data_IF_648521326984
#
_entry.id   IF_648521326984
#
_cell.length_a   1.000
_cell.length_b   1.000
_cell.length_c   1.000
_cell.angle_alpha   90.00
_cell.angle_beta   90.00
_cell.angle_gamma   90.00
#
_symmetry.space_group_name_H-M   'P 1'
#
loop_
_entity.id
_entity.type
_entity.pdbx_description
1 polymer ?
#
# COMPACT_ATOMS: atom_id res chain seq x y z
N UNK A 1 19.88 7.25 -11.93
CA UNK A 1 18.60 5.69 -12.33
C UNK A 1 17.83 6.17 -11.41
N UNK A 2 16.20 5.83 -12.10
CA UNK A 2 15.31 5.72 -11.64
C UNK A 2 15.26 4.64 -10.87
N UNK A 3 15.58 4.67 -9.74
CA UNK A 3 15.55 3.61 -8.86
C UNK A 3 13.60 2.76 -8.46
N UNK A 4 13.01 3.20 -8.69
CA UNK A 4 11.46 2.71 -8.52
C UNK A 4 11.13 2.58 -9.42
N UNK A 5 11.57 3.29 -10.77
CA UNK A 5 10.84 2.82 -12.39
C UNK A 5 11.05 1.45 -12.90
N UNK A 6 12.08 1.29 -12.21
CA UNK A 6 13.07 0.06 -12.66
C UNK A 6 12.48 -1.20 -12.74
N UNK A 7 11.59 -1.22 -11.58
CA UNK A 7 10.96 -2.30 -11.00
C UNK A 7 9.92 -2.32 -12.45
N UNK A 8 9.82 -1.42 -13.10
CA UNK A 8 8.70 -1.93 -14.01
C UNK A 8 9.58 -2.13 -15.55
N UNK A 9 10.63 -2.50 -15.32
CA UNK A 9 11.62 -2.81 -16.49
C UNK A 9 11.47 -4.11 -16.56
N UNK A 10 10.10 -5.04 -17.33
CA UNK A 10 10.40 -6.31 -17.20
C UNK A 10 9.24 -6.87 -18.27
N UNK A 11 8.80 -7.57 -18.80
CA UNK A 11 7.72 -7.78 -19.39
C UNK A 11 7.32 -9.58 -18.20
N UNK A 12 6.03 -9.40 -17.24
CA UNK A 12 5.75 -10.66 -17.15
C UNK A 12 4.42 -11.31 -18.05
N UNK A 13 4.46 -10.97 -19.46
CA UNK A 13 3.41 -11.35 -20.02
C UNK A 13 2.12 -11.79 -19.61
N UNK A 14 1.30 -12.80 -19.50
CA UNK A 14 0.43 -13.48 -19.13
C UNK A 14 -0.45 -12.89 -17.56
N UNK A 15 1.01 -12.67 -16.37
CA UNK A 15 0.71 -12.10 -15.73
C UNK A 15 0.16 -10.95 -15.47
N UNK A 16 0.37 -9.99 -16.47
CA UNK A 16 0.19 -8.02 -16.04
C UNK A 16 -1.17 -8.41 -16.98
N UNK A 17 -1.90 -9.36 -17.96
CA UNK A 17 -2.98 -9.12 -18.66
C UNK A 17 -3.78 -8.46 -18.17
N UNK A 18 -4.83 -9.13 -16.81
CA UNK A 18 -5.71 -8.24 -16.13
C UNK A 18 -5.55 -7.52 -15.20
N UNK A 19 -4.19 -6.95 -15.02
CA UNK A 19 -4.06 -5.68 -14.10
C UNK A 19 -3.85 -4.48 -14.63
N UNK A 20 -4.60 -3.35 -13.83
CA UNK A 20 -4.63 -2.00 -14.20
C UNK A 20 -3.53 -1.75 -13.06
N UNK A 21 -2.62 -1.00 -13.76
CA UNK A 21 -1.45 -0.20 -13.01
C UNK A 21 -2.05 1.18 -12.44
N UNK A 22 -2.06 1.75 -11.18
CA UNK A 22 -2.54 2.73 -10.91
C UNK A 22 -1.88 3.77 -10.49
N UNK A 23 -1.19 4.81 -11.36
CA UNK A 23 0.01 5.62 -11.20
C UNK A 23 -0.34 6.91 -10.87
N UNK A 24 0.81 7.59 -9.88
CA UNK A 24 0.21 9.09 -9.59
C UNK A 24 1.00 9.85 -10.78
N UNK A 25 0.37 10.90 -11.32
CA UNK A 25 0.72 11.44 -12.54
C UNK A 25 1.78 12.50 -12.15
N UNK A 26 2.26 12.33 -11.22
CA UNK A 26 3.91 12.94 -10.99
C UNK A 26 4.98 12.10 -11.56
N UNK A 27 4.82 10.61 -11.30
CA UNK A 27 5.81 9.06 -11.38
C UNK A 27 6.71 9.91 -12.46
N UNK A 28 7.86 9.18 -13.03
CA UNK A 28 9.10 9.35 -13.38
C UNK A 28 8.51 8.57 -14.95
N UNK A 29 8.65 9.89 -15.98
CA UNK A 29 8.00 8.92 -17.27
C UNK A 29 8.89 7.79 -17.91
N UNK A 30 9.89 7.09 -17.18
CA UNK A 30 10.24 5.96 -18.17
C UNK A 30 9.42 5.44 -17.13
N UNK A 31 8.66 4.90 -15.98
CA UNK A 31 7.90 4.11 -15.56
C UNK A 31 6.57 3.72 -16.63
N UNK A 32 5.56 5.00 -17.44
CA UNK A 32 4.78 5.15 -18.33
C UNK A 32 5.50 4.14 -19.46
N UNK A 33 6.60 4.25 -19.59
CA UNK A 33 7.46 4.83 -21.04
C UNK A 33 7.64 2.82 -20.69
N UNK A 34 7.84 2.02 -19.95
CA UNK A 34 8.39 0.81 -19.99
C UNK A 34 6.66 0.36 -19.43
N UNK A 35 6.10 -0.01 -19.25
CA UNK A 35 4.50 0.38 -19.22
C UNK A 35 3.73 -0.16 -20.64
N UNK A 36 4.06 1.35 -21.18
CA UNK A 36 3.61 1.51 -22.65
C UNK A 36 4.09 0.24 -23.57
N UNK A 37 6.12 -0.26 -23.61
CA UNK A 37 6.16 -0.97 -24.12
C UNK A 37 5.96 -2.10 -24.34
N UNK A 38 5.18 -2.69 -23.34
CA UNK A 38 4.46 -4.13 -23.30
C UNK A 38 2.81 -3.94 -23.46
N UNK A 39 2.37 -2.93 -23.80
CA UNK A 39 0.91 -2.75 -23.59
C UNK A 39 0.15 -2.95 -22.18
N UNK A 40 1.03 -2.75 -21.20
CA UNK A 40 0.37 -2.86 -19.87
C UNK A 40 -0.84 -1.48 -19.65
N UNK A 41 -1.70 -1.86 -19.13
CA UNK A 41 -3.25 -1.23 -18.71
C UNK A 41 -2.78 -0.70 -17.61
N UNK A 42 -2.71 0.87 -18.10
CA UNK A 42 -2.44 1.44 -16.77
C UNK A 42 -2.96 2.73 -16.99
N UNK A 43 -3.41 3.51 -15.68
CA UNK A 43 -4.37 4.73 -15.44
C UNK A 43 -3.36 5.93 -14.62
N UNK A 44 -3.67 6.77 -15.13
CA UNK A 44 -2.57 8.01 -14.28
C UNK A 44 -4.17 8.83 -12.95
N UNK A 45 -3.83 9.06 -11.70
CA UNK A 45 -4.16 9.65 -10.72
C UNK A 45 -3.37 10.61 -10.28
N UNK A 46 -4.24 11.56 -9.76
CA UNK A 46 -3.74 12.91 -9.31
C UNK A 46 -4.55 13.19 -7.99
N UNK A 47 -2.98 13.21 -7.17
CA UNK A 47 -3.60 14.08 -5.67
C UNK A 47 -4.21 15.76 -5.82
N UNK A 48 -5.12 15.96 -4.96
CA UNK A 48 -5.47 17.44 -4.98
C UNK A 48 -4.05 18.07 -4.01
N UNK A 49 -3.47 19.47 -5.32
CA UNK A 49 -2.49 19.89 -5.32
C UNK A 49 -2.53 21.03 -5.65
N UNK A 50 -2.62 22.64 -5.53
CA UNK A 50 -2.76 23.65 -6.20
C UNK A 50 -2.63 23.95 -7.49
N UNK A 51 -1.55 23.42 -8.05
CA UNK A 51 -0.68 23.18 -9.38
C UNK A 51 -1.56 22.23 -10.08
N UNK A 52 -2.28 21.37 -9.74
CA UNK A 52 -2.61 20.23 -10.74
C UNK A 52 -4.51 20.67 -10.86
N UNK A 53 -4.71 21.36 -9.58
CA UNK A 53 -6.07 22.16 -9.84
C UNK A 53 -6.08 22.94 -11.17
N UNK A 54 -5.03 23.53 -10.80
CA UNK A 54 -5.24 25.09 -11.51
C UNK A 54 -5.21 24.27 -13.39
N UNK A 55 -4.34 23.19 -13.50
CA UNK A 55 -4.80 22.77 -14.64
C UNK A 55 -5.47 22.44 -15.22
N UNK A 56 -6.57 22.10 -14.08
CA UNK A 56 -8.12 21.45 -14.37
C UNK A 56 -7.93 19.77 -15.39
N UNK A 57 -6.67 19.11 -14.85
CA UNK A 57 -6.93 17.56 -15.53
C UNK A 57 -7.89 16.76 -14.61
N UNK A 58 -9.53 17.29 -14.65
CA UNK A 58 -10.47 16.87 -14.16
C UNK A 58 -10.97 15.43 -14.81
N UNK A 59 -10.28 14.71 -15.77
CA UNK A 59 -10.63 13.73 -16.50
C UNK A 59 -9.85 12.06 -16.04
N UNK A 60 -8.94 12.70 -14.71
CA UNK A 60 -8.59 10.98 -14.42
C UNK A 60 -8.55 11.60 -12.99
N UNK A 61 -9.20 12.70 -12.70
CA UNK A 61 -9.83 12.36 -10.94
C UNK A 61 -9.14 12.40 -9.93
N UNK A 62 -9.14 13.26 -8.93
CA UNK A 62 -8.27 14.02 -7.84
C UNK A 62 -8.40 12.69 -6.95
N UNK A 63 -7.30 11.94 -6.06
CA UNK A 63 -7.63 11.27 -5.13
C UNK A 63 -6.77 11.37 -4.28
N UNK A 64 -6.29 11.38 -2.59
CA UNK A 64 -5.54 11.69 -1.74
C UNK A 64 -5.03 10.48 -1.51
N UNK A 65 -3.46 10.48 -1.66
CA UNK A 65 -3.08 9.22 -1.77
C UNK A 65 -2.11 8.79 -0.41
N UNK A 66 -2.10 9.36 0.96
CA UNK A 66 -1.31 9.12 1.77
C UNK A 66 0.30 8.93 1.26
N UNK A 67 1.05 8.25 2.55
CA UNK A 67 2.11 8.79 2.13
C UNK A 67 2.63 7.80 2.00
N UNK A 68 2.64 6.64 1.29
CA UNK A 68 2.93 5.44 0.95
C UNK A 68 2.17 4.75 -0.01
N UNK A 69 2.61 3.84 -1.16
CA UNK A 69 1.71 3.02 -1.76
C UNK A 69 0.35 2.33 -1.20
N UNK A 70 0.73 2.05 0.54
CA UNK A 70 0.10 0.62 0.89
C UNK A 70 -1.40 2.35 2.01
N UNK A 71 -0.47 2.70 1.83
CA UNK A 71 -1.67 4.38 2.59
C UNK A 71 -2.74 4.60 1.27
N UNK A 72 -2.19 4.88 -0.11
CA UNK A 72 -3.06 4.89 -0.97
C UNK A 72 -3.69 4.01 -1.24
N UNK A 73 -3.48 2.77 -1.19
CA UNK A 73 -4.15 1.43 -1.40
C UNK A 73 -5.76 1.14 -0.40
N UNK A 74 -5.14 1.73 0.63
CA UNK A 74 -6.29 1.91 1.74
C UNK A 74 -7.09 2.70 1.36
N UNK A 75 -6.96 3.96 1.11
CA UNK A 75 -8.34 4.76 1.26
C UNK A 75 -8.65 4.01 -0.20
N UNK A 76 -8.22 3.71 -1.44
CA UNK A 76 -8.49 3.11 -3.01
C UNK A 76 -9.98 2.07 -2.58
N UNK A 77 -9.25 1.43 -1.11
CA UNK A 77 -9.92 0.64 -1.15
C UNK A 77 -11.38 0.92 -0.76
N UNK A 78 -11.58 1.72 0.15
CA UNK A 78 -12.28 3.01 1.08
C UNK A 78 -13.52 3.54 0.11
N UNK A 79 -12.76 4.24 -1.11
CA UNK A 79 -13.14 4.33 -2.00
C UNK A 79 -14.19 3.33 -3.24
N UNK A 80 -13.64 2.47 -3.65
CA UNK A 80 -14.40 1.42 -3.94
C UNK A 80 -15.39 1.20 -3.08
N UNK A 81 -15.99 1.19 -1.94
CA UNK A 81 -16.77 0.37 -1.19
C UNK A 81 -16.03 -0.26 -0.52
N UNK A 82 -15.28 -1.40 -0.28
CA UNK A 82 -15.00 -2.58 0.17
C UNK A 82 -15.42 -2.26 1.92
N UNK A 83 -15.89 -3.06 2.57
CA UNK A 83 -16.58 -3.40 3.74
C UNK A 83 -15.15 -4.34 4.55
N UNK A 84 -14.45 -4.96 4.04
CA UNK A 84 -13.27 -5.33 5.04
C UNK A 84 -12.07 -5.13 4.11
N UNK A 85 -10.98 -4.34 4.68
CA UNK A 85 -9.62 -4.28 4.33
C UNK A 85 -9.14 -5.08 4.97
N UNK A 86 -8.31 -5.74 4.40
CA UNK A 86 -7.04 -6.66 5.03
C UNK A 86 -5.77 -6.42 4.57
N UNK A 87 -5.00 -5.70 5.94
CA UNK A 87 -3.16 -5.43 5.41
C UNK A 87 -2.60 -6.73 5.77
N UNK A 88 -1.58 -6.78 4.33
CA UNK A 88 -0.23 -8.18 4.57
C UNK A 88 0.60 -7.24 4.23
N UNK A 89 1.41 -7.91 4.57
CA UNK A 89 2.88 -6.97 4.19
C UNK A 89 3.39 -6.15 4.77
N UNK A 90 2.65 -5.24 5.79
CA UNK A 90 2.59 -4.10 6.11
C UNK A 90 3.29 -4.34 7.55
N UNK A 91 4.37 -4.29 7.95
CA UNK A 91 5.36 -4.92 8.68
C UNK A 91 5.79 -3.61 9.90
N UNK A 92 5.87 -2.36 8.99
CA UNK A 92 6.07 -1.09 9.32
C UNK A 92 7.40 -1.07 10.44
N UNK A 93 7.89 -2.34 10.64
CA UNK A 93 9.12 -2.26 11.57
C UNK A 93 10.43 -3.20 10.88
N UNK A 94 11.41 -3.18 12.00
CA UNK A 94 12.68 -3.94 11.18
C UNK A 94 12.57 -5.40 12.06
N UNK A 95 12.82 -6.47 11.06
CA UNK A 95 12.86 -7.92 11.40
C UNK A 95 14.00 -8.10 12.53
N UNK A 96 13.94 -9.25 13.58
CA UNK A 96 14.53 -9.61 14.75
C UNK A 96 16.20 -9.01 14.40
N UNK A 97 16.34 -9.58 13.24
CA UNK A 97 17.69 -8.91 12.81
C UNK A 97 18.03 -7.89 12.43
N UNK A 98 17.24 -6.79 12.18
CA UNK A 98 17.78 -5.41 11.86
C UNK A 98 17.46 -5.33 10.30
N UNK A 99 16.59 -6.34 9.91
CA UNK A 99 16.46 -6.15 8.08
C UNK A 99 15.14 -5.33 8.16
N UNK A 100 15.50 -4.30 7.04
CA UNK A 100 14.24 -3.46 6.50
C UNK A 100 13.17 -4.39 5.62
N UNK A 101 13.96 -4.96 4.43
CA UNK A 101 13.13 -5.90 3.60
C UNK A 101 13.82 -7.40 3.05
N UNK A 102 13.15 -7.64 2.34
CA UNK A 102 13.27 -9.53 2.14
C UNK A 102 14.63 -9.11 1.89
N UNK A 103 15.68 -10.56 1.95
CA UNK A 103 17.40 -11.09 1.26
C UNK A 103 17.30 -10.47 -0.43
N UNK A 104 15.97 -11.06 -0.78
CA UNK A 104 16.08 -10.94 -2.14
C UNK A 104 15.66 -9.82 -2.91
N UNK A 105 15.64 -8.84 -2.00
CA UNK A 105 15.14 -6.88 -2.17
C UNK A 105 16.34 -6.41 -3.29
N UNK A 106 15.78 -6.04 -4.24
CA UNK A 106 17.20 -5.57 -5.79
C UNK A 106 17.74 -4.40 -5.36
N UNK A 107 17.41 -3.50 -3.94
CA UNK A 107 18.25 -2.19 -3.71
C UNK A 107 18.35 -2.27 -2.49
N UNK A 108 18.58 -3.61 -1.91
CA UNK A 108 18.97 -3.75 -0.40
C UNK A 108 20.10 -2.47 0.22
N UNK A 109 21.35 -2.69 -0.56
CA UNK A 109 22.50 -1.69 -0.43
C UNK A 109 22.27 -0.32 -0.46
N UNK A 110 20.85 0.07 -0.37
CA UNK A 110 20.65 1.41 -0.28
C UNK A 110 19.97 1.24 1.01
N UNK A 111 19.36 0.33 1.82
CA UNK A 111 19.38 0.28 3.04
C UNK A 111 19.66 -0.11 3.88
N UNK A 112 21.21 0.07 3.76
CA UNK A 112 22.60 -0.30 4.53
C UNK A 112 22.40 0.61 5.73
N UNK A 113 22.49 0.47 7.03
CA UNK A 113 22.88 1.32 8.26
C UNK A 113 21.25 1.71 8.51
N UNK A 114 20.61 1.91 7.96
CA UNK A 114 19.40 2.29 8.31
C UNK A 114 18.92 1.52 9.82
N UNK A 115 18.70 0.51 9.99
CA UNK A 115 18.78 -0.41 11.51
C UNK A 115 19.84 1.06 12.25
N UNK A 116 20.70 0.23 11.82
CA UNK A 116 21.72 1.41 12.93
C UNK A 116 21.52 2.71 13.47
N UNK A 117 21.20 3.70 12.18
CA UNK A 117 20.47 5.19 12.54
C UNK A 117 19.43 5.36 13.27
N UNK A 118 17.80 4.42 13.13
CA UNK A 118 16.90 4.39 13.73
C UNK A 118 17.08 3.83 14.93
N UNK A 119 17.58 2.62 15.42
CA UNK A 119 17.50 1.65 16.35
C UNK A 119 17.57 2.49 17.61
N UNK A 120 16.48 2.21 18.58
CA UNK A 120 15.72 2.72 19.70
C UNK A 120 15.40 4.32 19.70
N UNK A 121 15.62 4.86 18.68
CA UNK A 121 15.21 5.99 18.49
C UNK A 121 13.47 6.07 18.06
N UNK A 122 12.87 5.49 17.50
CA UNK A 122 11.31 4.52 16.92
C UNK A 122 11.42 3.01 17.10
N UNK A 123 10.51 3.13 18.07
CA UNK A 123 10.09 1.87 18.62
C UNK A 123 8.50 1.58 18.60
N UNK A 124 7.38 0.71 18.46
CA UNK A 124 6.02 0.88 18.97
C UNK A 124 5.58 -0.66 18.83
N UNK A 125 4.73 -0.41 19.62
CA UNK A 125 4.33 -2.02 19.89
C UNK A 125 4.00 -2.90 18.85
N UNK A 126 4.45 -4.31 18.79
CA UNK A 126 4.48 -5.08 17.74
C UNK A 126 2.73 -5.65 18.12
N UNK A 127 2.95 -6.25 17.01
CA UNK A 127 1.41 -7.05 16.66
C UNK A 127 1.43 -8.02 17.84
N UNK A 128 -0.58 -8.45 18.18
CA UNK A 128 -0.42 -8.82 18.80
C UNK A 128 -0.40 -7.85 20.22
N UNK A 129 0.20 -6.41 20.40
CA UNK A 129 0.27 -6.20 22.04
C UNK A 129 1.65 -6.14 22.69
N UNK A 130 2.03 -7.37 22.61
CA UNK A 130 3.08 -8.22 23.32
C UNK A 130 4.53 -7.75 22.63
N UNK A 131 4.93 -6.60 23.92
CA UNK A 131 6.42 -6.00 23.77
C UNK A 131 6.30 -4.47 22.51
N UNK A 132 7.97 -4.33 21.78
CA UNK A 132 8.12 -3.51 21.03
C UNK A 132 8.68 -4.04 19.73
N UNK A 133 8.90 -3.38 19.09
CA UNK A 133 9.89 -3.60 17.52
C UNK A 133 10.58 -2.21 17.25
N UNK A 134 11.29 -2.46 16.24
CA UNK A 134 12.37 -1.44 16.12
C UNK A 134 11.78 -1.04 14.92
N UNK A 135 11.26 0.04 14.69
CA UNK A 135 10.80 1.12 13.66
C UNK A 135 11.85 1.84 13.10
N UNK A 136 11.61 3.06 12.17
CA UNK A 136 12.24 4.11 11.69
C UNK A 136 10.79 5.24 12.11
N UNK A 137 11.11 6.69 11.46
CA UNK A 137 10.51 7.62 11.37
C UNK A 137 9.51 7.69 10.03
N UNK A 138 9.88 7.01 8.41
CA UNK A 138 8.74 6.92 7.81
C UNK A 138 8.16 6.20 8.32
N UNK A 139 8.21 4.81 8.71
CA UNK A 139 7.21 3.67 8.75
C UNK A 139 6.38 4.31 10.51
N UNK A 140 6.76 5.30 11.39
CA UNK A 140 6.18 5.48 12.14
C UNK A 140 5.17 7.00 11.32
N UNK A 141 5.36 7.60 10.43
CA UNK A 141 4.15 8.33 9.46
C UNK A 141 3.39 7.58 9.00
N UNK A 142 3.51 6.62 8.44
CA UNK A 142 2.85 5.62 7.75
C UNK A 142 1.89 4.69 8.55
N UNK A 143 2.54 4.24 9.65
CA UNK A 143 1.59 3.76 10.42
C UNK A 143 0.34 5.16 11.35
N UNK A 144 1.04 5.65 11.56
CA UNK A 144 0.15 7.30 12.56
C UNK A 144 -1.01 7.20 11.39
N UNK A 145 -0.89 7.48 9.72
CA UNK A 145 -1.61 7.73 9.22
C UNK A 145 -2.68 6.43 8.51
N UNK A 146 -2.34 5.01 8.69
CA UNK A 146 -2.91 3.93 9.24
C UNK A 146 -4.06 4.15 10.14
N UNK A 147 -3.93 4.75 11.03
CA UNK A 147 -4.68 4.61 12.11
C UNK A 147 -5.09 5.58 11.86
N UNK A 148 -5.43 6.77 11.68
CA UNK A 148 -6.12 8.02 11.48
C UNK A 148 -7.50 7.77 10.29
N UNK A 149 -6.33 6.81 8.89
CA UNK A 149 -7.11 6.54 7.89
C UNK A 149 -8.20 5.11 9.04
N UNK A 150 -8.12 4.17 8.98
CA UNK A 150 -8.72 3.14 10.02
C UNK A 150 -9.74 3.79 10.95
N UNK A 151 -9.70 4.98 11.60
CA UNK A 151 -10.46 5.36 12.29
C UNK A 151 -11.99 6.03 11.41
N UNK A 152 -11.34 6.84 10.73
CA UNK A 152 -11.90 7.51 9.91
C UNK A 152 -12.81 6.21 8.99
N UNK A 153 -12.37 4.81 8.22
CA UNK A 153 -13.04 4.55 7.42
C UNK A 153 -14.25 3.34 8.88
N UNK A 154 -13.92 3.35 9.68
CA UNK A 154 -14.81 2.80 10.88
C UNK A 154 -16.03 3.71 10.91
N UNK A 155 -15.34 5.03 11.16
CA UNK A 155 -16.49 6.18 11.57
C UNK A 155 -17.62 6.37 10.19
N UNK A 156 -17.16 6.43 9.34
CA UNK A 156 -17.81 7.46 8.36
C UNK A 156 -17.94 6.60 7.18
N UNK A 157 -17.25 5.17 7.40
CA UNK A 157 -17.79 4.24 5.87
C UNK A 157 -18.06 3.32 6.63
N UNK A 158 -17.87 2.60 7.69
CA UNK A 158 -18.43 1.85 8.50
C UNK A 158 -17.88 0.22 7.90
N UNK A 159 -16.48 0.25 7.38
CA UNK A 159 -15.44 -0.80 6.99
C UNK A 159 -14.66 -1.09 8.19
N UNK A 160 -14.44 -2.48 8.12
CA UNK A 160 -13.99 -3.28 9.90
C UNK A 160 -12.02 -3.63 8.57
N UNK A 161 -11.24 -2.96 9.57
CA UNK A 161 -9.56 -3.01 8.92
C UNK A 161 -9.25 -4.60 9.85
N UNK A 162 -8.50 -5.00 9.07
CA UNK A 162 -7.65 -6.13 9.64
C UNK A 162 -6.27 -6.14 9.37
N UNK A 163 -5.45 -5.80 10.53
CA UNK A 163 -3.74 -6.44 10.06
C UNK A 163 -3.74 -7.93 10.44
N UNK A 164 -2.74 -8.04 9.50
CA UNK A 164 -3.10 -9.76 9.17
C UNK A 164 -1.19 -9.96 9.05
N UNK A 165 -0.51 -8.60 9.81
CA UNK A 165 1.18 -9.12 9.35
C UNK A 165 1.78 -9.04 10.99
N UNK A 166 1.66 -10.21 11.37
CA UNK A 166 1.59 -10.79 12.59
C UNK A 166 2.94 -10.59 13.33
N UNK A 167 4.10 -10.67 12.47
CA UNK A 167 6.01 -9.99 12.65
C UNK A 167 5.85 -8.86 12.74
N UNK A 168 5.03 -7.72 12.13
CA UNK A 168 5.19 -5.86 11.84
C UNK A 168 4.82 -5.20 13.34
N UNK A 169 4.76 -4.31 13.34
CA UNK A 169 3.69 -3.53 14.28
C UNK A 169 2.21 -3.55 14.61
N UNK A 170 1.96 -3.34 15.40
CA UNK A 170 0.50 -2.99 16.03
C UNK A 170 -0.11 -1.35 15.22
N UNK A 171 -0.94 -1.75 14.43
CA UNK A 171 -1.60 -0.57 13.43
C UNK A 171 -2.97 -0.52 14.80
N UNK A 172 -2.96 0.63 15.63
CA UNK A 172 -4.15 1.01 16.34
C UNK A 172 -5.51 1.02 15.74
N UNK A 173 -6.72 0.51 15.92
CA UNK A 173 -8.04 0.43 15.22
C UNK A 173 -8.33 -1.01 14.32
N UNK A 174 -7.11 -1.40 13.94
CA UNK A 174 -7.03 -2.48 13.08
C UNK A 174 -7.07 -3.95 13.98
N UNK A 175 -8.20 -4.52 13.80
CA UNK A 175 -7.89 -6.00 14.18
C UNK A 175 -6.87 -7.20 13.84
N UNK A 176 -6.39 -7.48 14.96
CA UNK A 176 -5.24 -8.37 14.74
C UNK A 176 -5.85 -10.00 14.26
N UNK A 177 -5.84 -10.18 13.30
CA UNK A 177 -5.96 -11.75 12.97
C UNK A 177 -4.43 -12.72 11.82
N UNK A 178 -4.73 -13.54 12.14
CA UNK A 178 -3.79 -14.31 11.30
C UNK A 178 -4.41 -14.56 9.61
N UNK A 179 -3.44 -13.81 8.71
CA UNK A 179 -3.83 -14.07 7.05
C UNK A 179 -5.13 -14.98 6.69
N UNK A 180 -4.04 -16.43 7.23
CA UNK A 180 -5.33 -18.06 6.89
C UNK A 180 -6.81 -17.53 7.98
N UNK A 181 -6.97 -16.79 8.53
CA UNK A 181 -8.14 -16.32 9.47
C UNK A 181 -8.76 -15.24 7.97
N UNK A 182 -8.24 -14.33 8.30
CA UNK A 182 -8.95 -13.79 6.39
C UNK A 182 -9.57 -14.68 5.53
N UNK A 183 -8.21 -15.68 4.86
CA UNK A 183 -8.81 -16.34 3.72
C UNK A 183 -10.28 -17.11 4.59
N UNK A 184 -9.92 -17.75 5.14
CA UNK A 184 -11.18 -18.83 5.90
C UNK A 184 -12.58 -18.50 6.33
N UNK A 185 -12.47 -16.76 6.76
CA UNK A 185 -13.59 -16.43 6.99
C UNK A 185 -14.08 -15.07 6.47
N UNK A 186 -13.29 -14.69 5.33
CA UNK A 186 -13.60 -13.51 4.35
C UNK A 186 -13.40 -13.49 3.37
N UNK A 187 -12.85 -14.61 2.70
CA UNK A 187 -12.51 -15.24 1.45
C UNK A 187 -12.84 -16.39 0.42
N UNK A 188 -13.98 -16.87 1.69
CA UNK A 188 -14.28 -18.57 1.51
C UNK A 188 -15.58 -18.44 0.14
N UNK A 189 -16.07 -17.51 -0.23
CA UNK A 189 -17.13 -17.78 -0.83
C UNK A 189 -17.12 -17.00 -1.96
N UNK A 190 -17.61 -17.55 -3.05
CA UNK A 190 -18.02 -16.84 -4.41
C UNK A 190 -18.57 -15.30 -4.25
N UNK A 191 -17.88 -14.60 -4.76
CA UNK A 191 -18.02 -13.04 -4.43
C UNK A 191 -19.37 -12.74 -5.43
N UNK A 192 -20.56 -12.28 -5.04
CA UNK A 192 -21.47 -11.83 -6.27
C UNK A 192 -21.06 -10.37 -6.34
N UNK A 193 -20.43 -9.73 -6.94
CA UNK A 193 -19.99 -8.00 -7.34
C UNK A 193 -20.94 -7.59 -7.84
N UNK A 194 -21.27 -6.48 -6.97
CA UNK A 194 -22.50 -5.48 -7.47
C UNK A 194 -22.29 -4.45 -8.35
N UNK A 195 -21.14 -4.93 -8.85
CA UNK A 195 -20.68 -4.16 -10.22
C UNK A 195 -21.26 -4.57 -11.79
N UNK A 196 -21.50 -3.97 -12.79
CA UNK A 196 -21.96 -4.12 -13.73
C UNK A 196 -20.48 -4.44 -14.64
N UNK A 197 -20.32 -5.36 -14.79
CA UNK A 197 -19.34 -5.73 -16.39
C UNK A 197 -19.27 -4.38 -17.01
N UNK A 198 -17.90 -3.65 -16.34
CA UNK A 198 -17.51 -2.86 -17.53
C UNK A 198 -17.33 -3.57 -18.56
N UNK A 199 -17.80 -3.21 -20.09
CA UNK A 199 -17.57 -3.56 -21.18
C UNK A 199 -16.30 -3.07 -21.79
N UNK A 200 -15.40 -3.53 -22.59
CA UNK A 200 -14.46 -2.90 -22.55
C UNK A 200 -14.16 -1.98 -23.86
N UNK A 201 -13.77 -0.98 -23.63
CA UNK A 201 -13.86 0.44 -24.25
C UNK A 201 -13.48 0.01 -25.32
#
# INVERSE_FOLDING_TARGET
>A
MPLTSEFFNNDFKEFDRDILFVLKSYVHPHTTKYLQKNNRNFMLVSTYASFINYLKLDDFGYFNMGFSVANMNFLLAIHLKHKNIVLIGQDLAYTKDGFSHTKDYSNLDKHEGHFQRDKNKYTTQAYGGDGKVESSFVWTLFRHNFEQDVANAKENYHVTTYNCTEGGARIEGAIEKPFLWACENLLHKDLNKPFEKLEPL
#
